data_IF_940907558754
#
_entry.id   IF_940907558754
#
_cell.length_a   1.000
_cell.length_b   1.000
_cell.length_c   1.000
_cell.angle_alpha   90.00
_cell.angle_beta   90.00
_cell.angle_gamma   90.00
#
_symmetry.space_group_name_H-M   'P 1'
#
loop_
_entity.id
_entity.type
_entity.pdbx_description
1 polymer ?
#
# COMPACT_ATOMS: atom_id res chain seq x y z
N UNK A 1 -1.40 12.44 10.22
CA UNK A 1 -0.02 12.58 9.56
C UNK A 1 -0.90 11.84 7.97
N UNK A 2 0.04 12.42 7.26
CA UNK A 2 0.36 12.00 5.59
C UNK A 2 0.84 11.03 4.95
N UNK A 3 0.97 10.34 4.43
CA UNK A 3 2.04 9.42 3.92
C UNK A 3 2.08 9.11 2.12
N UNK A 4 3.00 9.32 1.30
CA UNK A 4 3.19 7.94 0.33
C UNK A 4 3.53 6.97 0.75
N UNK A 5 3.02 5.81 0.21
CA UNK A 5 3.32 4.78 -0.53
C UNK A 5 4.00 4.24 -1.38
N UNK A 6 5.30 3.98 -0.98
CA UNK A 6 6.96 4.21 -2.38
C UNK A 6 7.46 2.89 -2.39
N UNK A 7 7.14 2.60 -3.33
CA UNK A 7 7.90 0.85 -4.13
C UNK A 7 9.39 1.03 -4.02
N UNK A 8 9.93 0.15 -2.95
CA UNK A 8 11.71 0.24 -3.00
C UNK A 8 12.26 0.01 -4.51
N UNK A 9 12.16 -0.98 -5.28
CA UNK A 9 12.74 -1.36 -6.16
C UNK A 9 12.33 0.05 -7.94
N UNK A 10 11.00 0.31 -7.91
CA UNK A 10 10.59 1.40 -8.87
C UNK A 10 11.11 2.80 -8.42
N UNK A 11 10.62 2.67 -7.34
CA UNK A 11 10.61 4.49 -6.67
C UNK A 11 8.70 4.87 -6.94
N UNK A 12 8.29 3.91 -7.47
CA UNK A 12 7.04 4.48 -8.17
C UNK A 12 5.84 4.72 -6.71
N UNK A 13 4.96 5.60 -6.99
CA UNK A 13 4.01 5.79 -5.40
C UNK A 13 2.81 4.96 -5.78
N UNK A 14 2.06 4.56 -5.07
CA UNK A 14 0.67 4.23 -5.14
C UNK A 14 -0.28 5.36 -5.41
N UNK A 15 -1.70 4.99 -6.18
CA UNK A 15 -2.41 5.81 -6.29
C UNK A 15 -3.54 5.26 -6.39
N UNK A 16 -4.45 5.53 -5.44
CA UNK A 16 -5.98 4.44 -5.63
C UNK A 16 -7.30 5.37 -6.89
N UNK A 17 -7.52 4.94 -7.87
CA UNK A 17 -8.06 5.64 -8.91
C UNK A 17 -9.42 4.83 -8.75
N UNK A 18 -10.75 5.29 -9.71
CA UNK A 18 -11.96 4.81 -9.75
C UNK A 18 -11.97 3.42 -10.04
N UNK A 19 -10.91 3.07 -10.72
CA UNK A 19 -10.53 1.49 -11.04
C UNK A 19 -9.73 0.55 -10.70
N UNK A 20 -9.45 0.91 -8.68
CA UNK A 20 -8.58 0.55 -8.04
C UNK A 20 -7.31 0.84 -7.99
N UNK A 21 -5.90 0.29 -7.23
CA UNK A 21 -5.23 0.41 -6.77
C UNK A 21 -3.98 0.62 -8.20
N UNK A 22 -3.16 1.53 -8.60
CA UNK A 22 -2.33 1.67 -9.43
C UNK A 22 -0.99 2.64 -8.55
N UNK A 23 -0.01 2.46 -9.71
CA UNK A 23 1.26 2.92 -9.18
C UNK A 23 1.67 3.93 -10.19
N UNK A 24 2.32 5.73 -10.09
CA UNK A 24 2.91 6.72 -10.67
C UNK A 24 4.25 6.67 -10.62
N UNK A 25 5.37 7.14 -11.57
CA UNK A 25 6.45 7.16 -11.91
C UNK A 25 6.78 8.69 -11.05
N UNK A 26 5.43 9.57 -10.61
CA UNK A 26 6.31 10.93 -10.13
C UNK A 26 5.28 11.24 -8.67
N UNK A 27 5.86 12.22 -7.88
CA UNK A 27 4.99 12.52 -6.70
C UNK A 27 5.20 13.94 -6.66
N UNK A 28 4.51 14.57 -7.83
CA UNK A 28 3.97 16.08 -8.14
C UNK A 28 3.29 17.39 -6.92
N UNK A 29 3.23 16.37 -5.47
CA UNK A 29 2.33 17.23 -4.53
C UNK A 29 1.41 16.97 -4.82
N UNK A 30 0.55 15.58 -5.42
CA UNK A 30 -1.10 15.95 -5.54
C UNK A 30 -1.45 15.06 -4.12
N UNK A 31 -2.16 15.40 -3.71
CA UNK A 31 -3.03 15.08 -2.81
C UNK A 31 -3.58 13.54 -2.58
N UNK A 32 -4.26 13.37 -3.47
CA UNK A 32 -4.70 11.64 -4.14
C UNK A 32 -3.68 11.24 -3.79
N UNK A 33 -2.33 11.56 -4.16
CA UNK A 33 -1.63 10.65 -3.84
C UNK A 33 -1.15 10.18 -2.11
N UNK A 34 -1.74 10.81 -1.39
CA UNK A 34 -1.18 10.88 0.02
C UNK A 34 -2.18 9.89 0.73
N UNK A 35 -2.11 8.98 1.72
CA UNK A 35 -2.94 8.06 2.61
C UNK A 35 -2.35 8.11 3.81
N UNK A 36 -3.54 8.07 4.83
CA UNK A 36 -3.57 7.90 5.92
C UNK A 36 -3.87 6.22 6.51
N UNK A 37 -3.64 6.13 7.88
CA UNK A 37 -3.76 4.70 8.05
C UNK A 37 -4.57 4.67 9.49
N UNK A 38 -5.17 3.32 9.97
CA UNK A 38 -5.78 2.94 11.14
C UNK A 38 -5.73 1.93 11.65
N UNK A 39 -5.64 1.79 12.72
CA UNK A 39 -5.09 0.73 13.48
C UNK A 39 -6.93 0.45 13.37
N UNK A 40 -6.95 -1.10 12.99
CA UNK A 40 -8.02 -2.11 13.32
C UNK A 40 -8.14 -3.01 14.67
N UNK A 41 -9.27 -3.40 14.97
CA UNK A 41 -9.18 -4.41 16.31
C UNK A 41 -8.53 -5.47 16.35
N UNK A 42 -8.76 -6.22 14.75
CA UNK A 42 -8.58 -7.35 14.15
C UNK A 42 -7.01 -7.28 14.64
N UNK A 43 -5.77 -6.36 14.99
CA UNK A 43 -4.40 -6.09 14.52
C UNK A 43 -4.21 -5.64 13.11
N UNK A 44 -4.89 -5.46 12.02
CA UNK A 44 -4.81 -5.05 10.90
C UNK A 44 -4.55 -3.75 10.95
N UNK A 45 -4.62 -2.77 9.79
CA UNK A 45 -4.72 -1.17 9.20
C UNK A 45 -5.20 -1.05 8.20
N UNK A 46 -6.36 -0.14 8.22
CA UNK A 46 -6.88 0.00 7.14
C UNK A 46 -5.80 1.35 6.08
N UNK A 47 -6.66 1.60 5.26
CA UNK A 47 -5.27 2.70 4.25
C UNK A 47 -6.48 3.42 3.76
N UNK A 48 -6.88 4.31 3.74
CA UNK A 48 -7.20 5.44 3.23
C UNK A 48 -6.51 6.39 2.44
N UNK A 49 -7.24 6.99 1.56
CA UNK A 49 -7.05 7.65 0.75
C UNK A 49 -7.38 9.55 0.85
N UNK A 50 -6.40 10.16 1.16
CA UNK A 50 -7.17 11.72 1.67
C UNK A 50 -7.94 12.52 0.59
N UNK A 51 -7.30 12.77 -0.57
CA UNK A 51 -7.44 13.55 -1.70
C UNK A 51 -8.60 13.12 -2.45
N UNK A 52 -9.00 11.56 -2.28
CA UNK A 52 -9.93 10.41 -2.75
C UNK A 52 -11.34 10.57 -1.72
N UNK A 53 -11.05 10.44 -0.13
CA UNK A 53 -12.01 10.06 1.09
C UNK A 53 -12.62 8.64 0.31
N UNK A 54 -11.71 7.70 0.22
CA UNK A 54 -11.90 6.26 -0.04
C UNK A 54 -11.26 5.60 0.56
N UNK A 55 -11.19 3.93 0.80
CA UNK A 55 -10.69 3.29 1.41
C UNK A 55 -10.00 1.89 0.11
N UNK A 56 -9.01 1.78 0.56
CA UNK A 56 -8.26 0.56 0.03
C UNK A 56 -8.68 -0.70 0.08
N UNK A 57 -9.77 -1.86 -0.42
CA UNK A 57 -10.36 -2.70 -0.41
C UNK A 57 -9.61 -3.93 -0.72
N UNK A 58 -10.19 -5.01 -0.68
CA UNK A 58 -10.17 -6.70 -0.99
C UNK A 58 -9.77 -6.38 -2.30
N UNK A 59 -8.53 -7.22 -2.82
CA UNK A 59 -8.43 -7.55 -4.15
C UNK A 59 -7.98 -6.22 -5.18
N UNK A 60 -7.63 -5.09 -4.24
CA UNK A 60 -6.81 -4.09 -4.57
C UNK A 60 -8.07 -3.10 -5.06
N UNK A 61 -9.03 -3.43 -4.54
CA UNK A 61 -10.45 -1.77 -5.46
C UNK A 61 -10.43 -1.31 -4.41
N UNK A 62 -11.81 -0.63 -4.71
CA UNK A 62 -11.82 0.61 -3.59
C UNK A 62 -13.11 0.61 -3.30
N UNK A 63 -13.43 0.98 -1.84
CA UNK A 63 -14.31 0.81 -1.06
C UNK A 63 -15.04 1.92 -0.18
N UNK A 64 -16.16 2.11 0.38
CA UNK A 64 -16.83 3.33 1.58
C UNK A 64 -16.34 2.58 3.03
N UNK A 65 -16.29 1.55 2.89
CA UNK A 65 -15.74 0.81 4.11
C UNK A 65 -14.52 0.53 4.17
N UNK A 66 -13.71 0.49 5.57
CA UNK A 66 -12.84 -0.35 5.83
C UNK A 66 -12.29 -1.72 5.60
N UNK A 67 -11.42 -2.01 5.07
CA UNK A 67 -10.52 -3.44 4.58
C UNK A 67 -9.14 -3.50 5.55
N UNK A 68 -9.11 -4.38 6.33
CA UNK A 68 -7.46 -4.63 7.03
C UNK A 68 -6.74 -5.22 6.03
N UNK A 69 -5.12 -4.55 6.29
CA UNK A 69 -4.35 -5.17 5.65
C UNK A 69 -2.69 -5.26 7.04
N UNK A 70 -2.56 -6.20 6.74
CA UNK A 70 -1.14 -6.66 7.42
C UNK A 70 0.00 -6.11 6.93
N UNK A 71 0.74 -5.43 7.75
CA UNK A 71 2.43 -4.71 7.33
C UNK A 71 3.13 -5.32 7.93
N UNK A 72 4.06 -6.36 7.08
CA UNK A 72 5.00 -6.98 7.65
C UNK A 72 6.40 -6.47 7.61
N UNK A 73 7.36 -5.87 8.26
CA UNK A 73 8.39 -5.83 8.50
C UNK A 73 9.21 -6.34 7.27
N UNK A 74 10.19 -5.98 6.61
CA UNK A 74 11.15 -6.25 5.66
C UNK A 74 11.98 -6.81 6.35
N UNK A 75 13.02 -8.07 6.01
CA UNK A 75 14.36 -8.08 6.66
C UNK A 75 15.29 -7.33 6.01
N UNK A 76 15.22 -6.63 4.92
CA UNK A 76 16.20 -5.50 5.12
C UNK A 76 16.38 -3.99 5.84
N UNK A 77 14.90 -4.03 6.93
CA UNK A 77 15.05 -3.62 8.37
C UNK A 77 14.15 -2.12 7.59
N UNK A 78 14.12 -1.41 8.86
CA UNK A 78 12.76 -1.33 9.87
C UNK A 78 12.15 0.39 8.95
N UNK A 79 12.61 0.43 7.52
CA UNK A 79 11.99 1.76 6.93
C UNK A 79 11.25 0.97 5.50
N UNK A 80 10.91 -0.80 5.08
CA UNK A 80 10.51 -0.75 4.64
C UNK A 80 9.21 -1.67 5.06
N UNK A 81 8.01 -2.20 4.25
CA UNK A 81 6.98 -3.11 4.55
C UNK A 81 6.49 -4.03 3.31
N UNK A 82 6.47 -5.29 3.65
CA UNK A 82 5.68 -5.76 2.89
C UNK A 82 3.78 -5.77 3.73
N UNK A 83 3.25 -5.32 2.28
CA UNK A 83 1.14 -4.98 2.40
C UNK A 83 0.99 -6.07 2.39
N UNK A 84 0.14 -7.09 2.71
CA UNK A 84 -0.74 -7.75 2.87
C UNK A 84 -2.22 -7.74 2.83
N UNK A 85 -3.04 -7.82 2.10
CA UNK A 85 -4.61 -7.47 2.03
C UNK A 85 -4.61 -9.08 2.66
N UNK A 86 -3.91 -10.73 2.76
CA UNK A 86 -4.55 -11.40 3.10
C UNK A 86 -3.81 -12.52 4.04
N UNK A 87 -5.03 -11.64 5.64
CA UNK A 87 -4.27 -11.93 6.78
C UNK A 87 -4.34 -13.29 7.67
N UNK A 88 -4.31 -14.14 6.50
CA UNK A 88 -4.52 -15.78 6.86
C UNK A 88 -3.69 -16.50 6.42
N UNK A 89 -3.40 -16.41 5.28
CA UNK A 89 -2.17 -17.41 4.75
C UNK A 89 -0.45 -17.14 5.09
N UNK A 90 0.00 -18.24 5.02
CA UNK A 90 1.47 -19.18 4.71
C UNK A 90 1.96 -19.53 4.11
N UNK A 91 2.93 -18.95 3.39
CA UNK A 91 3.37 -17.80 3.08
C UNK A 91 2.02 -16.81 2.43
N UNK A 92 2.04 -15.52 2.86
CA UNK A 92 0.95 -14.24 2.85
C UNK A 92 1.01 -13.70 1.36
N UNK A 93 0.07 -13.77 0.57
CA UNK A 93 -0.15 -12.76 -0.85
C UNK A 93 0.31 -11.11 -0.54
N UNK A 94 1.35 -10.53 -0.92
CA UNK A 94 1.58 -9.04 -0.81
C UNK A 94 1.44 -8.63 -1.65
N UNK A 95 1.18 -6.84 -2.03
CA UNK A 95 1.06 -6.23 -2.68
C UNK A 95 2.50 -6.00 -3.66
N UNK A 96 2.56 -6.34 -4.78
CA UNK A 96 3.89 -6.15 -5.56
C UNK A 96 3.32 -5.15 -6.67
N UNK A 97 4.61 -4.03 -7.18
CA UNK A 97 4.53 -3.48 -8.27
C UNK A 97 5.17 -4.55 -9.49
N UNK A 98 4.54 -4.77 -10.70
CA UNK A 98 4.77 -5.32 -11.74
C UNK A 98 5.44 -4.40 -12.90
N UNK A 99 5.70 -3.04 -12.54
CA UNK A 99 6.26 -2.07 -13.30
C UNK A 99 5.52 -1.52 -14.58
N UNK A 100 4.14 -2.14 -14.66
CA UNK A 100 2.83 -1.84 -15.34
C UNK A 100 1.52 -1.86 -15.46
N UNK A 101 1.67 -2.63 -13.79
CA UNK A 101 0.51 -2.43 -12.88
C UNK A 101 0.51 -2.86 -11.60
N UNK A 102 -0.47 -2.99 -10.76
CA UNK A 102 0.12 -3.64 -8.78
C UNK A 102 -0.97 -4.73 -9.15
N UNK A 103 -0.53 -5.91 -8.14
CA UNK A 103 -1.11 -7.10 -8.14
C UNK A 103 -0.71 -7.35 -6.53
N UNK A 104 -1.09 -8.59 -6.52
CA UNK A 104 -0.78 -9.34 -5.20
C UNK A 104 -0.38 -10.73 -5.79
N UNK A 105 1.19 -11.05 -5.28
CA UNK A 105 1.43 -11.98 -5.33
C UNK A 105 2.12 -12.57 -3.94
N UNK A 106 2.51 -14.05 -3.90
CA UNK A 106 3.01 -14.78 -2.83
C UNK A 106 4.55 -14.24 -2.30
N UNK A 107 4.84 -13.61 -0.97
CA UNK A 107 5.88 -13.36 -0.74
C UNK A 107 6.66 -13.94 -0.62
N UNK A 108 8.17 -13.89 -1.59
CA UNK A 108 9.29 -13.90 -1.58
C UNK A 108 10.70 -13.28 -2.01
N UNK A 109 10.38 -12.10 -0.74
CA UNK A 109 10.97 -11.31 0.02
C UNK A 109 12.21 -10.68 -1.42
N UNK A 110 11.07 -10.25 -2.15
CA UNK A 110 11.44 -9.59 -3.63
C UNK A 110 11.62 -7.43 -3.24
N UNK A 111 12.56 -7.02 -3.75
CA UNK A 111 12.33 -5.27 -3.65
C UNK A 111 11.01 -4.94 -4.44
N UNK A 112 10.51 -5.86 -5.53
CA UNK A 112 9.09 -5.18 -6.12
C UNK A 112 8.08 -5.38 -5.25
N UNK A 113 8.23 -6.24 -4.03
CA UNK A 113 7.18 -6.20 -2.82
C UNK A 113 7.63 -5.17 -1.62
N UNK A 114 8.39 -4.65 -1.32
CA UNK A 114 8.85 -3.63 -0.48
C UNK A 114 8.12 -2.02 -0.87
N UNK A 115 7.56 -1.75 0.52
CA UNK A 115 7.10 -0.69 0.44
C UNK A 115 7.77 0.20 1.72
N UNK A 116 7.80 1.43 1.27
CA UNK A 116 8.01 2.34 1.82
C UNK A 116 6.68 3.50 2.52
N UNK A 117 7.17 3.85 3.62
CA UNK A 117 5.74 4.80 4.24
C UNK A 117 6.49 6.16 4.29
N UNK A 118 6.44 7.13 3.40
CA UNK A 118 7.48 8.11 3.25
C UNK A 118 6.48 9.66 3.47
N UNK A 119 6.94 9.76 5.26
CA UNK A 119 6.41 11.10 5.25
C UNK A 119 6.03 12.28 4.82
N UNK A 120 4.22 12.78 4.55
CA UNK A 120 4.23 14.17 4.14
C UNK A 120 3.78 14.99 4.72
N UNK A 121 4.80 16.18 4.84
CA UNK A 121 4.47 17.57 5.60
C UNK A 121 3.86 18.75 4.44
N UNK A 122 2.74 18.57 4.97
CA UNK A 122 1.49 19.49 4.28
C UNK A 122 0.31 19.44 4.58
#
# INVERSE_FOLDING_TARGET
>A
MRYLIRNHATGRVIWLGGGGLTAYGHDDGDTTLYFTFKKQDDGGTAIHSVGRNIWLAAELQTSTTEYSYRFIPSKAGGKFYYISPDMMSNPPKVIQDNGSNIGTEVLFDSEKQMWELVPKTG
#
